data_IF_737490979053
#
_entry.id   IF_737490979053
#
_cell.length_a   1.000
_cell.length_b   1.000
_cell.length_c   1.000
_cell.angle_alpha   90.00
_cell.angle_beta   90.00
_cell.angle_gamma   90.00
#
_symmetry.space_group_name_H-M   'P 1'
#
loop_
_entity.id
_entity.type
_entity.pdbx_description
1 polymer ?
#
# COMPACT_ATOMS: atom_id res chain seq x y z
N UNK A 1 23.60 -25.39 -6.78
CA UNK A 1 21.73 -25.77 -7.32
C UNK A 1 20.83 -25.03 -6.88
N UNK A 2 20.06 -24.13 -7.83
CA UNK A 2 18.86 -23.90 -7.03
C UNK A 2 17.83 -24.30 -6.76
N UNK A 3 17.62 -24.73 -5.66
CA UNK A 3 16.18 -25.25 -5.37
C UNK A 3 15.09 -23.99 -5.44
N UNK A 4 13.51 -24.08 -6.38
CA UNK A 4 13.30 -23.09 -6.48
C UNK A 4 11.76 -23.96 -6.11
N UNK A 5 11.11 -23.34 -4.79
CA UNK A 5 9.58 -23.63 -4.34
C UNK A 5 8.52 -23.11 -5.49
N UNK A 6 7.55 -24.33 -6.05
CA UNK A 6 6.56 -24.05 -6.64
C UNK A 6 5.34 -22.82 -6.35
N UNK A 7 4.54 -21.83 -6.78
CA UNK A 7 3.49 -21.11 -6.22
C UNK A 7 2.73 -21.41 -5.55
N UNK A 8 2.68 -23.24 -5.39
CA UNK A 8 2.18 -23.05 -4.04
C UNK A 8 2.05 -22.92 -2.43
N UNK A 9 1.03 -22.21 -2.20
CA UNK A 9 1.24 -21.69 -0.77
C UNK A 9 1.91 -20.24 -0.54
N UNK A 10 2.75 -20.21 -1.55
CA UNK A 10 3.10 -17.94 -1.98
C UNK A 10 1.40 -17.43 -2.49
N UNK A 11 1.24 -16.25 -2.03
CA UNK A 11 0.71 -15.69 -2.15
C UNK A 11 1.23 -13.68 -2.71
N UNK A 12 1.34 -13.89 -4.27
CA UNK A 12 1.47 -12.52 -4.49
C UNK A 12 0.72 -11.30 -4.46
N UNK A 13 0.96 -10.03 -4.29
CA UNK A 13 0.09 -9.06 -4.00
C UNK A 13 0.39 -7.66 -4.80
N UNK A 14 -0.17 -7.10 -4.88
CA UNK A 14 -0.37 -5.67 -5.40
C UNK A 14 -1.24 -4.68 -4.73
N UNK A 15 -0.80 -3.51 -4.24
CA UNK A 15 -2.11 -2.60 -4.15
C UNK A 15 -1.87 -1.17 -4.36
N UNK A 16 -2.33 -0.50 -4.70
CA UNK A 16 -2.33 0.96 -5.51
C UNK A 16 -3.10 1.84 -4.52
N UNK A 17 -2.10 3.18 -4.33
CA UNK A 17 -2.91 3.87 -3.55
C UNK A 17 -4.02 4.89 -4.57
N UNK A 18 -5.16 4.96 -4.01
CA UNK A 18 -6.30 6.02 -4.65
C UNK A 18 -6.41 7.55 -4.37
N UNK A 19 -5.35 8.13 -4.05
CA UNK A 19 -4.93 9.41 -3.91
C UNK A 19 -5.90 10.45 -3.40
N UNK A 20 -6.46 10.78 -4.86
CA UNK A 20 -7.55 11.68 -5.06
C UNK A 20 -8.79 11.74 -4.94
N UNK A 21 -9.25 10.00 -4.16
CA UNK A 21 -10.11 9.09 -4.22
C UNK A 21 -10.72 9.75 -2.39
N UNK A 22 -9.33 9.92 -1.86
CA UNK A 22 -9.88 9.63 -0.24
C UNK A 22 -10.13 10.81 0.69
N UNK A 23 -11.37 11.19 0.36
CA UNK A 23 -11.27 12.19 1.59
C UNK A 23 -10.94 12.52 2.69
N UNK A 24 -10.19 11.48 3.44
CA UNK A 24 -10.04 11.67 5.11
C UNK A 24 -8.55 12.10 4.78
N UNK A 25 -7.97 11.62 3.52
CA UNK A 25 -6.24 11.97 3.59
C UNK A 25 -6.60 13.68 2.73
N UNK A 26 -7.51 14.01 1.80
CA UNK A 26 -7.55 15.68 1.79
C UNK A 26 -8.22 16.50 3.15
N UNK A 27 -8.18 15.85 4.34
CA UNK A 27 -8.84 16.54 5.05
C UNK A 27 -7.51 16.33 6.05
N UNK A 28 -6.73 15.98 5.94
CA UNK A 28 -5.47 16.02 6.45
C UNK A 28 -4.59 17.21 5.92
N UNK A 29 -4.60 17.68 4.76
CA UNK A 29 -3.68 18.24 3.61
C UNK A 29 -4.13 19.77 4.09
N UNK A 30 -3.10 20.53 4.25
CA UNK A 30 -3.13 22.29 4.16
C UNK A 30 -4.05 23.05 3.89
N UNK A 31 -5.17 23.87 4.45
CA UNK A 31 -6.17 24.04 4.11
C UNK A 31 -5.78 25.79 2.95
N UNK A 32 -5.80 26.07 2.17
CA UNK A 32 -5.51 26.91 1.18
C UNK A 32 -6.34 28.02 1.31
N UNK A 33 -7.21 28.30 2.56
CA UNK A 33 -7.97 29.55 2.78
C UNK A 33 -9.22 29.73 1.48
N UNK A 34 -9.22 29.34 0.30
CA UNK A 34 -10.25 29.00 -0.54
C UNK A 34 -10.93 27.59 -0.47
N UNK A 35 -12.23 27.62 -0.02
CA UNK A 35 -13.06 26.74 0.29
C UNK A 35 -13.52 25.10 -0.77
N UNK A 36 -12.90 25.82 -1.98
CA UNK A 36 -13.23 24.91 -3.43
C UNK A 36 -12.60 23.76 -3.83
N UNK A 37 -12.95 22.54 -2.77
CA UNK A 37 -12.00 21.57 -3.15
C UNK A 37 -12.41 20.77 -4.79
N UNK A 38 -11.35 21.64 -5.37
CA UNK A 38 -11.35 20.67 -7.09
C UNK A 38 -10.48 19.80 -6.98
N UNK A 39 -10.54 18.91 -7.72
CA UNK A 39 -9.86 17.65 -8.25
C UNK A 39 -8.45 18.01 -8.10
N UNK A 40 -7.98 19.48 -9.19
CA UNK A 40 -7.03 20.02 -9.16
C UNK A 40 -6.13 20.57 -8.34
N UNK A 41 -6.71 21.28 -6.80
CA UNK A 41 -6.41 21.45 -5.68
C UNK A 41 -5.96 20.22 -4.46
N UNK A 42 -6.74 18.73 -4.82
CA UNK A 42 -6.29 17.57 -4.14
C UNK A 42 -5.18 17.46 -4.81
N UNK A 43 -5.17 17.11 -6.10
CA UNK A 43 -3.91 16.91 -6.82
C UNK A 43 -2.35 17.73 -6.43
N UNK A 44 -2.46 19.01 -6.59
CA UNK A 44 -1.91 19.71 -6.41
C UNK A 44 -0.78 19.70 -4.89
N UNK A 45 -2.19 19.58 -3.32
CA UNK A 45 -2.33 19.26 -2.57
C UNK A 45 -1.36 18.01 -2.36
N UNK A 46 -1.49 16.81 -2.71
CA UNK A 46 -0.47 15.86 -2.74
C UNK A 46 0.66 15.81 -3.17
N UNK A 47 0.95 16.46 -4.40
CA UNK A 47 2.17 16.57 -5.16
C UNK A 47 3.34 17.81 -4.07
N UNK A 48 2.68 18.89 -3.30
CA UNK A 48 3.30 19.78 -2.80
C UNK A 48 3.95 18.97 -0.93
N UNK A 49 2.49 18.02 -0.66
CA UNK A 49 2.64 17.30 0.86
C UNK A 49 2.82 15.62 0.67
N UNK A 50 4.36 14.66 -0.28
CA UNK A 50 3.69 13.92 -0.82
C UNK A 50 3.94 13.01 0.94
N UNK A 51 4.65 13.58 1.99
CA UNK A 51 4.68 12.77 3.03
C UNK A 51 3.51 12.69 3.62
N UNK A 52 2.58 13.05 3.45
CA UNK A 52 1.05 12.84 4.22
C UNK A 52 0.35 12.15 3.46
N UNK A 53 0.65 11.82 2.07
CA UNK A 53 -0.41 10.74 1.15
C UNK A 53 1.02 9.30 1.68
N UNK A 54 2.30 9.73 1.82
CA UNK A 54 3.03 8.22 2.13
C UNK A 54 2.82 8.05 3.05
N UNK A 55 2.49 8.87 4.56
CA UNK A 55 2.28 8.35 5.70
C UNK A 55 1.06 7.75 5.41
N UNK A 56 -0.44 8.67 4.68
CA UNK A 56 -1.63 7.99 4.94
C UNK A 56 -1.37 6.62 4.43
N UNK A 57 -1.38 6.27 3.05
CA UNK A 57 -0.94 4.90 2.37
C UNK A 57 -0.38 3.89 3.63
N UNK A 58 0.57 4.37 3.89
CA UNK A 58 1.44 3.45 4.79
C UNK A 58 0.54 2.85 6.02
N UNK A 59 0.08 3.72 6.77
CA UNK A 59 -0.62 3.48 7.92
C UNK A 59 -1.72 2.52 7.11
N UNK A 60 -2.90 2.88 6.40
CA UNK A 60 -3.58 2.32 5.67
C UNK A 60 -3.64 1.11 5.05
N UNK A 61 -2.46 0.93 4.65
CA UNK A 61 -1.94 -0.17 4.20
C UNK A 61 -1.36 -1.45 5.61
N UNK A 62 -1.01 -1.26 6.20
CA UNK A 62 -0.09 -1.88 7.64
C UNK A 62 -1.31 -2.43 8.06
N UNK A 63 -2.35 -1.45 8.68
CA UNK A 63 -3.39 -1.76 8.89
C UNK A 63 -4.04 -2.78 8.33
N UNK A 64 -4.22 -2.32 7.26
CA UNK A 64 -5.46 -3.85 6.19
C UNK A 64 -4.44 -4.91 6.04
N UNK A 65 -3.41 -4.95 5.81
CA UNK A 65 -2.47 -6.20 6.05
C UNK A 65 -2.14 -6.60 7.05
N UNK A 66 -2.32 -6.21 8.28
CA UNK A 66 -1.96 -6.51 9.87
C UNK A 66 -3.47 -7.37 10.04
N UNK A 67 -4.59 -6.76 10.14
CA UNK A 67 -5.59 -6.78 10.50
C UNK A 67 -6.61 -7.70 9.98
N UNK A 68 -6.33 -7.37 8.36
CA UNK A 68 -7.34 -8.43 7.49
C UNK A 68 -6.44 -9.46 6.52
N UNK A 69 -5.15 -9.13 5.70
CA UNK A 69 -4.53 -9.67 4.86
C UNK A 69 -3.58 -11.38 5.79
N UNK A 70 -3.00 -10.67 6.63
CA UNK A 70 -2.39 -11.95 7.51
C UNK A 70 -3.19 -12.96 7.99
N UNK A 71 -4.79 -12.82 8.35
CA UNK A 71 -5.29 -13.68 9.02
C UNK A 71 -6.17 -14.32 7.96
N UNK A 72 -6.79 -13.81 6.84
CA UNK A 72 -7.74 -14.56 6.12
C UNK A 72 -6.90 -14.87 4.77
N UNK A 73 -5.27 -15.15 5.01
CA UNK A 73 -4.64 -15.59 4.01
C UNK A 73 -3.65 -16.95 4.87
N UNK A 74 -4.06 -16.53 6.22
CA UNK A 74 -3.16 -17.80 7.09
C UNK A 74 -1.47 -17.29 6.55
N UNK A 75 -1.20 -16.58 6.58
CA UNK A 75 0.11 -16.08 6.16
C UNK A 75 0.60 -16.52 7.64
N UNK A 76 2.17 -17.22 7.44
CA UNK A 76 3.01 -17.55 8.18
C UNK A 76 4.66 -16.46 8.38
N UNK A 77 4.83 -16.48 6.76
CA UNK A 77 5.35 -15.30 6.43
C UNK A 77 5.88 -14.37 5.61
N UNK A 78 6.02 -13.29 5.27
CA UNK A 78 6.09 -12.45 4.26
C UNK A 78 6.70 -11.19 4.40
N UNK A 79 6.89 -10.88 3.13
CA UNK A 79 7.78 -9.88 2.56
C UNK A 79 7.09 -8.81 1.60
N UNK A 80 6.92 -7.23 1.84
CA UNK A 80 6.71 -6.07 0.86
C UNK A 80 7.64 -5.14 1.35
N UNK A 81 7.49 -4.52 -0.12
CA UNK A 81 8.11 -2.68 -0.19
C UNK A 81 7.07 -2.12 -0.71
N UNK A 82 7.11 -0.46 -0.40
CA UNK A 82 6.79 0.56 -1.11
C UNK A 82 7.71 0.67 -2.48
N UNK A 83 6.82 1.58 -3.28
CA UNK A 83 7.43 1.74 -4.38
C UNK A 83 6.71 3.09 -4.89
N UNK A 84 7.87 4.03 -5.08
CA UNK A 84 7.22 5.65 -5.49
C UNK A 84 7.76 5.79 -6.84
N UNK A 85 6.61 6.11 -7.32
CA UNK A 85 6.79 6.86 -8.82
C UNK A 85 6.75 8.22 -8.93
N UNK A 86 8.07 8.98 -9.88
CA UNK A 86 8.61 10.11 -10.17
C UNK A 86 7.18 11.07 -10.33
N UNK A 87 5.66 10.72 -10.55
CA UNK A 87 4.77 11.63 -10.83
C UNK A 87 3.78 10.78 -10.09
N UNK A 88 3.51 9.92 -9.44
CA UNK A 88 2.69 8.65 -9.29
C UNK A 88 2.35 8.29 -7.75
N UNK A 89 0.75 8.11 -7.52
CA UNK A 89 0.49 7.41 -5.91
C UNK A 89 1.26 6.04 -5.82
N UNK A 90 1.74 6.25 -4.44
CA UNK A 90 2.48 4.74 -3.95
C UNK A 90 1.83 3.99 -4.56
N UNK A 91 2.67 2.65 -4.80
CA UNK A 91 1.92 1.17 -4.66
C UNK A 91 2.58 0.53 -3.58
N UNK A 92 2.57 -1.02 -3.53
CA UNK A 92 3.46 -1.93 -2.51
C UNK A 92 2.85 -3.03 -3.14
N UNK A 93 4.06 -3.55 -3.65
CA UNK A 93 4.58 -4.72 -3.88
C UNK A 93 5.00 -5.77 -2.91
N UNK A 94 4.32 -7.39 -2.83
CA UNK A 94 4.33 -8.09 -1.82
C UNK A 94 3.80 -9.80 -1.88
N UNK A 95 4.67 -10.25 -0.92
CA UNK A 95 5.10 -11.95 -1.13
C UNK A 95 4.31 -12.66 0.22
N UNK A 96 3.75 -13.36 0.25
CA UNK A 96 3.12 -14.22 1.86
C UNK A 96 3.09 -15.15 1.41
N UNK A 97 3.98 -16.26 2.20
CA UNK A 97 3.45 -18.01 2.60
C UNK A 97 2.58 -18.05 3.35
N UNK A 98 1.55 -18.70 2.72
CA UNK A 98 0.99 -19.60 3.76
C UNK A 98 1.00 -20.43 4.75
N UNK A 99 0.26 -20.77 5.58
CA UNK A 99 0.24 -21.86 6.26
C UNK A 99 0.21 -23.19 5.81
N UNK A 100 1.00 -24.18 5.58
CA UNK A 100 1.69 -25.32 4.96
C UNK A 100 2.01 -25.12 3.53
N UNK A 101 2.53 -24.77 2.99
CA UNK A 101 2.91 -24.03 2.05
C UNK A 101 4.59 -24.88 2.31
N UNK A 102 5.18 -25.14 0.72
CA UNK A 102 6.13 -26.11 0.80
C UNK A 102 7.39 -25.47 1.22
N UNK A 103 7.90 -26.18 2.13
CA UNK A 103 9.45 -26.29 2.85
C UNK A 103 10.32 -25.96 1.74
N UNK A 104 11.71 -25.68 1.58
CA UNK A 104 13.10 -25.95 1.29
C UNK A 104 13.58 -26.26 1.86
N UNK A 105 13.97 -28.15 1.60
CA UNK A 105 14.92 -28.99 2.32
C UNK A 105 16.06 -28.30 1.70
#
# INVERSE_FOLDING_TARGET
MIKQIGPEGLDFFTFSAADLHWPELHKLMPSNGNSETSAKNHQQNIIDNPHIADWFFYKRFEIFFNDVLKEKWELEDWWYRFEWQHRGSVHVHGIGKRRGAPSIE
#
